data_IF_010852439951
#
_entry.id   IF_010852439951
#
_cell.length_a   1.000
_cell.length_b   1.000
_cell.length_c   1.000
_cell.angle_alpha   90.00
_cell.angle_beta   90.00
_cell.angle_gamma   90.00
#
_symmetry.space_group_name_H-M   'P 1'
#
loop_
_entity.id
_entity.type
_entity.pdbx_description
1 polymer ?
#
# COMPACT_ATOMS: atom_id res chain seq x y z
N UNK A 1 -15.35 7.28 -46.44
CA UNK A 1 -13.86 6.50 -46.71
C UNK A 1 -13.74 6.08 -45.05
N UNK A 2 -14.38 4.81 -44.57
CA UNK A 2 -13.64 4.39 -43.19
C UNK A 2 -13.95 2.98 -42.51
N UNK A 3 -13.88 2.24 -44.00
CA UNK A 3 -14.12 1.00 -43.91
C UNK A 3 -12.45 0.10 -43.80
N UNK A 4 -11.32 0.96 -43.53
CA UNK A 4 -9.94 -0.04 -43.61
C UNK A 4 -9.87 0.22 -42.00
N UNK A 5 -10.15 0.70 -41.07
CA UNK A 5 -9.69 1.11 -39.88
C UNK A 5 -9.99 -0.01 -38.83
N UNK A 6 -11.33 -0.48 -39.40
CA UNK A 6 -12.56 -1.59 -38.48
C UNK A 6 -12.11 -2.80 -38.94
N UNK A 7 -11.37 -2.83 -39.95
CA UNK A 7 -11.03 -3.89 -40.85
C UNK A 7 -9.70 -4.18 -40.40
N UNK A 8 -8.75 -3.80 -40.27
CA UNK A 8 -7.32 -4.36 -39.40
C UNK A 8 -7.35 -4.28 -38.00
N UNK A 9 -8.79 -4.06 -37.19
CA UNK A 9 -8.72 -4.55 -35.73
C UNK A 9 -9.38 -5.92 -35.66
N UNK A 10 -10.18 -6.08 -36.69
CA UNK A 10 -10.67 -7.06 -36.59
C UNK A 10 -10.03 -8.56 -37.08
N UNK A 11 -9.05 -8.54 -38.09
CA UNK A 11 -8.47 -9.42 -38.06
C UNK A 11 -7.41 -9.70 -37.21
N UNK A 12 -6.76 -8.55 -36.57
CA UNK A 12 -5.88 -8.70 -35.58
C UNK A 12 -6.46 -9.63 -34.66
N UNK A 13 -8.07 -9.31 -34.09
CA UNK A 13 -8.76 -10.07 -32.86
C UNK A 13 -9.13 -11.37 -33.69
N UNK A 14 -9.21 -11.47 -34.84
CA UNK A 14 -9.59 -13.29 -35.28
C UNK A 14 -7.85 -13.76 -35.61
N UNK A 15 -6.85 -13.34 -35.35
CA UNK A 15 -5.70 -13.85 -35.63
C UNK A 15 -5.22 -14.50 -33.54
N UNK A 16 -5.36 -13.71 -33.27
CA UNK A 16 -5.70 -13.62 -31.46
C UNK A 16 -6.16 -15.02 -31.00
N UNK A 17 -7.60 -14.81 -31.51
CA UNK A 17 -8.42 -15.95 -31.07
C UNK A 17 -7.97 -17.21 -31.59
N UNK A 18 -7.73 -16.91 -33.45
CA UNK A 18 -6.85 -18.20 -33.34
C UNK A 18 -5.45 -19.35 -33.20
N UNK A 19 -4.65 -17.78 -32.45
CA UNK A 19 -3.71 -18.30 -31.87
C UNK A 19 -4.05 -19.07 -30.49
N UNK A 20 -4.79 -18.16 -29.69
CA UNK A 20 -5.32 -18.44 -28.63
C UNK A 20 -5.96 -20.40 -28.21
N UNK A 21 -6.84 -20.34 -29.68
CA UNK A 21 -7.27 -21.89 -29.74
C UNK A 21 -6.59 -22.57 -29.91
N UNK A 22 -4.77 -22.61 -30.33
CA UNK A 22 -3.98 -23.59 -30.87
C UNK A 22 -3.55 -23.70 -29.39
N UNK A 23 -2.97 -22.80 -28.63
CA UNK A 23 -2.33 -22.88 -27.31
C UNK A 23 -3.35 -23.82 -26.53
N UNK A 24 -4.72 -23.89 -26.52
CA UNK A 24 -5.36 -24.87 -26.02
C UNK A 24 -5.70 -26.01 -26.59
N UNK A 25 -4.86 -26.50 -27.42
CA UNK A 25 -4.71 -27.82 -28.47
C UNK A 25 -6.01 -27.80 -29.34
N UNK A 26 -6.77 -27.06 -29.67
CA UNK A 26 -7.98 -26.93 -30.48
C UNK A 26 -7.11 -26.99 -32.22
N UNK A 27 -7.44 -28.17 -33.13
CA UNK A 27 -6.38 -28.17 -34.48
C UNK A 27 -7.37 -27.44 -35.27
N UNK A 28 -6.48 -26.69 -36.26
CA UNK A 28 -7.05 -25.59 -36.83
C UNK A 28 -8.05 -26.13 -37.50
N UNK A 29 -8.76 -27.08 -38.10
CA UNK A 29 -10.13 -27.44 -38.54
C UNK A 29 -11.15 -27.88 -37.72
N UNK A 30 -10.95 -27.38 -36.58
CA UNK A 30 -12.23 -27.65 -35.84
C UNK A 30 -12.38 -26.15 -34.76
N UNK A 31 -11.29 -25.20 -35.34
CA UNK A 31 -11.37 -23.49 -34.62
C UNK A 31 -12.66 -22.84 -34.76
N UNK A 32 -13.36 -23.21 -35.99
CA UNK A 32 -14.52 -22.48 -36.90
C UNK A 32 -15.79 -22.99 -35.99
N UNK A 33 -15.85 -24.21 -35.77
CA UNK A 33 -16.61 -24.94 -35.02
C UNK A 33 -16.81 -25.01 -33.76
N UNK A 34 -15.75 -24.54 -33.06
CA UNK A 34 -15.71 -24.32 -31.78
C UNK A 34 -16.00 -22.72 -30.80
N UNK A 35 -15.60 -21.95 -32.48
CA UNK A 35 -15.74 -20.47 -32.86
C UNK A 35 -17.55 -20.71 -33.01
N UNK A 36 -18.00 -20.92 -33.16
CA UNK A 36 -19.46 -20.64 -33.48
C UNK A 36 -20.47 -21.33 -32.41
N UNK A 37 -19.95 -23.13 -31.51
CA UNK A 37 -20.58 -22.99 -30.25
C UNK A 37 -20.29 -22.02 -29.11
N UNK A 38 -18.91 -21.60 -29.26
CA UNK A 38 -19.01 -20.49 -28.31
C UNK A 38 -19.64 -19.03 -28.35
N UNK A 39 -19.78 -18.61 -29.75
CA UNK A 39 -20.77 -17.71 -29.88
C UNK A 39 -22.01 -17.61 -30.66
N UNK A 40 -22.65 -18.78 -30.74
CA UNK A 40 -23.75 -19.37 -31.08
C UNK A 40 -24.19 -18.71 -32.40
N UNK A 41 -22.56 -19.10 -32.86
CA UNK A 41 -23.12 -18.48 -34.32
C UNK A 41 -23.25 -19.48 -35.49
N UNK A 42 -24.11 -19.24 -36.75
CA UNK A 42 -23.66 -20.00 -38.09
C UNK A 42 -22.18 -20.63 -38.35
N UNK A 43 -22.29 -21.47 -38.96
CA UNK A 43 -20.66 -21.86 -39.26
C UNK A 43 -20.04 -20.66 -40.36
N UNK A 44 -20.85 -20.54 -41.70
CA UNK A 44 -20.81 -19.11 -42.21
C UNK A 44 -20.18 -18.07 -41.44
N UNK A 45 -20.78 -17.46 -40.87
CA UNK A 45 -20.68 -16.69 -39.63
C UNK A 45 -19.33 -16.48 -38.79
N UNK A 46 -19.20 -17.54 -38.28
CA UNK A 46 -18.30 -18.08 -37.65
C UNK A 46 -16.89 -17.83 -38.63
N UNK A 47 -16.59 -18.36 -39.65
CA UNK A 47 -15.87 -18.73 -40.80
C UNK A 47 -15.05 -17.55 -41.14
N UNK A 48 -16.13 -16.55 -41.33
CA UNK A 48 -16.20 -15.14 -41.64
C UNK A 48 -15.37 -14.40 -40.51
N UNK A 49 -15.66 -14.52 -39.02
CA UNK A 49 -15.11 -13.67 -38.21
C UNK A 49 -13.61 -14.17 -37.89
N UNK A 50 -13.15 -15.65 -37.92
CA UNK A 50 -11.93 -15.91 -38.32
C UNK A 50 -11.08 -15.79 -39.02
N UNK A 51 -11.69 -15.59 -40.29
CA UNK A 51 -10.96 -14.69 -41.52
C UNK A 51 -10.59 -13.13 -41.40
N UNK A 52 -11.53 -12.42 -40.10
CA UNK A 52 -11.48 -10.85 -40.19
C UNK A 52 -12.51 -10.02 -41.10
N UNK A 53 -12.95 -11.21 -41.87
CA UNK A 53 -14.03 -10.53 -42.95
C UNK A 53 -15.31 -9.89 -41.90
N UNK A 54 -15.27 -9.55 -41.03
CA UNK A 54 -16.74 -9.73 -40.38
C UNK A 54 -16.29 -8.62 -38.75
N UNK A 55 -16.91 -7.46 -38.58
CA UNK A 55 -16.16 -7.43 -37.33
C UNK A 55 -16.83 -7.70 -35.85
N UNK A 56 -15.93 -7.79 -34.82
CA UNK A 56 -15.64 -8.53 -33.59
C UNK A 56 -16.79 -7.14 -32.57
N UNK A 57 -17.31 -7.50 -31.80
CA UNK A 57 -17.82 -6.48 -30.80
C UNK A 57 -17.26 -7.22 -29.77
N UNK A 58 -17.28 -6.09 -28.56
CA UNK A 58 -16.66 -6.41 -27.17
C UNK A 58 -17.29 -7.56 -26.12
N UNK A 59 -18.32 -7.42 -26.75
CA UNK A 59 -19.60 -8.99 -26.21
C UNK A 59 -18.99 -10.13 -26.38
N UNK A 60 -18.79 -10.05 -28.07
CA UNK A 60 -18.06 -11.53 -28.59
C UNK A 60 -16.58 -11.56 -28.03
N UNK A 61 -15.86 -10.86 -28.03
CA UNK A 61 -14.22 -10.69 -27.01
C UNK A 61 -14.40 -11.15 -25.63
N UNK A 62 -15.00 -10.92 -24.87
CA UNK A 62 -15.95 -11.12 -23.59
C UNK A 62 -16.15 -12.64 -24.02
N UNK A 63 -17.17 -13.00 -24.58
CA UNK A 63 -16.89 -14.54 -24.30
C UNK A 63 -16.27 -15.23 -24.83
N UNK A 64 -15.60 -15.08 -26.19
CA UNK A 64 -14.83 -15.79 -26.06
C UNK A 64 -13.78 -16.08 -25.38
N UNK A 65 -12.94 -14.85 -24.43
CA UNK A 65 -12.02 -15.20 -23.66
C UNK A 65 -12.71 -15.52 -22.08
N UNK A 66 -13.89 -15.40 -21.43
CA UNK A 66 -14.58 -16.50 -20.56
C UNK A 66 -14.27 -17.76 -21.06
N UNK A 67 -14.88 -18.71 -22.35
CA UNK A 67 -14.68 -19.80 -22.89
C UNK A 67 -12.94 -20.20 -22.40
N UNK A 68 -12.33 -19.39 -22.52
CA UNK A 68 -10.93 -20.03 -22.73
C UNK A 68 -10.38 -19.61 -20.82
N UNK A 69 -10.82 -19.06 -19.95
CA UNK A 69 -10.77 -18.15 -19.26
C UNK A 69 -9.37 -17.49 -18.81
N UNK A 70 -9.17 -16.69 -20.05
CA UNK A 70 -8.45 -15.22 -20.21
C UNK A 70 -9.03 -14.01 -20.30
N UNK A 71 -8.27 -13.38 -19.89
CA UNK A 71 -8.55 -11.53 -19.44
C UNK A 71 -8.76 -11.33 -21.25
N UNK A 72 -10.05 -10.53 -21.07
CA UNK A 72 -10.49 -10.11 -22.92
C UNK A 72 -9.35 -8.81 -22.91
N UNK A 73 -8.76 -8.45 -22.64
CA UNK A 73 -7.95 -7.77 -23.16
C UNK A 73 -6.72 -8.34 -23.91
N UNK A 74 -6.27 -9.45 -23.74
CA UNK A 74 -5.20 -10.30 -24.57
C UNK A 74 -5.78 -10.34 -25.97
N UNK A 75 -7.41 -10.23 -25.89
CA UNK A 75 -8.01 -10.59 -27.37
C UNK A 75 -7.59 -9.12 -28.05
N UNK A 76 -8.19 -8.19 -27.54
CA UNK A 76 -8.13 -6.75 -27.82
C UNK A 76 -6.48 -6.13 -28.43
N UNK A 77 -5.80 -6.76 -27.87
CA UNK A 77 -4.46 -6.20 -27.76
C UNK A 77 -3.98 -5.27 -26.87
N UNK A 78 -4.44 -5.36 -25.88
CA UNK A 78 -3.94 -4.02 -25.17
C UNK A 78 -2.86 -4.82 -24.51
N UNK A 79 -2.81 -6.30 -24.06
CA UNK A 79 -1.91 -7.03 -23.14
C UNK A 79 -0.70 -7.45 -24.35
N UNK A 80 -0.41 -7.34 -25.79
CA UNK A 80 1.10 -7.41 -26.12
C UNK A 80 0.59 -7.05 -27.22
N UNK A 81 1.96 -5.81 -27.55
CA UNK A 81 2.89 -5.78 -28.27
C UNK A 81 3.80 -4.66 -28.45
N UNK A 82 4.09 -3.61 -27.27
CA UNK A 82 5.22 -3.17 -27.06
C UNK A 82 6.47 -3.10 -27.81
N UNK A 83 6.91 -2.97 -29.14
CA UNK A 83 8.41 -3.84 -30.07
C UNK A 83 9.30 -4.10 -28.74
N UNK A 84 9.78 -4.24 -27.65
CA UNK A 84 11.24 -4.62 -27.31
C UNK A 84 10.70 -5.46 -26.13
N UNK A 85 9.61 -5.37 -25.28
CA UNK A 85 9.42 -6.29 -23.98
C UNK A 85 9.32 -7.62 -24.25
N UNK A 86 9.03 -8.03 -25.70
CA UNK A 86 8.23 -9.65 -25.84
C UNK A 86 9.81 -10.74 -25.76
N UNK A 87 11.42 -10.20 -25.67
CA UNK A 87 12.28 -10.58 -25.54
C UNK A 87 12.78 -10.31 -23.96
N UNK A 88 12.37 -9.60 -23.25
CA UNK A 88 13.00 -8.98 -22.05
C UNK A 88 12.05 -10.09 -20.80
N UNK A 89 13.14 -10.37 -20.01
CA UNK A 89 12.44 -11.11 -18.75
C UNK A 89 12.03 -9.85 -17.49
N UNK A 90 10.61 -10.18 -17.02
CA UNK A 90 10.16 -9.73 -15.70
C UNK A 90 11.31 -9.98 -14.23
N UNK A 91 11.44 -9.16 -13.42
CA UNK A 91 12.20 -9.73 -12.26
C UNK A 91 11.66 -8.66 -11.72
N UNK A 92 11.82 -8.89 -10.29
CA UNK A 92 11.83 -8.05 -9.04
C UNK A 92 13.24 -7.47 -8.27
N UNK A 93 12.83 -6.40 -8.46
CA UNK A 93 14.26 -5.74 -8.29
C UNK A 93 13.86 -4.36 -7.09
N UNK A 94 15.35 -3.66 -7.20
CA UNK A 94 15.10 -2.19 -6.43
C UNK A 94 15.41 -0.91 -7.41
N UNK A 95 14.56 -0.45 -8.11
CA UNK A 95 14.73 0.89 -8.33
C UNK A 95 15.59 2.29 -7.06
N UNK A 96 16.86 2.31 -7.66
CA UNK A 96 17.37 2.74 -7.03
C UNK A 96 17.76 4.56 -7.58
N UNK A 97 17.38 5.34 -6.84
CA UNK A 97 17.57 7.39 -7.38
C UNK A 97 17.89 7.65 -5.83
N UNK A 98 19.11 8.03 -6.57
CA UNK A 98 19.73 8.43 -5.09
C UNK A 98 20.26 7.41 -3.85
N UNK A 99 19.85 7.84 -2.30
CA UNK A 99 19.99 7.20 -1.54
C UNK A 99 18.42 5.97 -1.51
N UNK A 100 17.29 6.69 -2.39
CA UNK A 100 16.28 5.86 -2.29
C UNK A 100 16.27 4.68 -3.23
N UNK A 101 15.64 3.50 -1.92
CA UNK A 101 15.47 2.38 -3.24
C UNK A 101 13.83 1.90 -3.03
N UNK A 102 13.32 1.66 -4.39
CA UNK A 102 11.62 1.43 -4.28
C UNK A 102 11.76 -0.33 -4.57
N UNK A 103 10.88 -0.96 -4.10
CA UNK A 103 10.75 -2.11 -4.95
C UNK A 103 9.47 -1.81 -6.18
N UNK A 104 10.78 -3.04 -7.70
CA UNK A 104 9.98 -2.34 -8.67
C UNK A 104 9.64 -3.99 -9.43
N UNK A 105 9.07 -4.10 -10.42
CA UNK A 105 9.30 -5.05 -11.25
C UNK A 105 9.88 -4.65 -12.74
N UNK A 106 10.75 -5.01 -13.16
CA UNK A 106 11.71 -4.85 -14.23
C UNK A 106 11.96 -5.61 -15.13
N UNK A 107 11.36 -5.00 -16.26
CA UNK A 107 11.70 -6.26 -17.71
C UNK A 107 13.09 -6.08 -17.92
N UNK A 108 14.01 -6.52 -17.32
CA UNK A 108 15.52 -7.18 -18.10
C UNK A 108 15.50 -7.53 -19.19
N UNK A 109 16.41 -7.11 -20.36
CA UNK A 109 16.48 -7.39 -22.17
C UNK A 109 18.02 -7.53 -21.51
N UNK A 110 18.73 -7.35 -23.00
CA UNK A 110 19.76 -7.62 -23.65
C UNK A 110 20.99 -7.05 -22.79
N UNK A 111 21.96 -7.60 -22.26
CA UNK A 111 23.11 -7.13 -21.71
C UNK A 111 23.65 -5.73 -22.61
N UNK A 112 23.84 -4.60 -21.97
CA UNK A 112 24.78 -3.25 -22.70
C UNK A 112 26.05 -3.81 -23.08
N UNK A 113 26.31 -3.22 -23.73
CA UNK A 113 27.47 -2.93 -24.33
C UNK A 113 28.10 -1.44 -24.46
N UNK A 114 29.57 -1.25 -24.82
CA UNK A 114 30.01 0.29 -25.13
C UNK A 114 29.60 1.12 -26.36
N UNK A 115 29.02 0.21 -27.12
CA UNK A 115 28.02 0.64 -28.47
C UNK A 115 26.75 0.60 -28.18
N UNK A 116 25.91 0.42 -27.35
CA UNK A 116 24.76 0.77 -26.88
C UNK A 116 24.79 1.13 -25.45
N UNK A 117 23.27 2.72 -25.76
CA UNK A 117 23.08 2.92 -24.77
C UNK A 117 21.78 2.79 -24.21
N UNK A 118 21.63 2.39 -23.58
CA UNK A 118 20.23 2.33 -22.04
C UNK A 118 20.65 3.28 -20.96
N UNK A 119 19.27 4.21 -20.68
CA UNK A 119 19.46 4.90 -19.72
C UNK A 119 18.45 4.55 -18.52
N UNK A 120 18.18 3.59 -18.75
CA UNK A 120 17.88 2.45 -17.43
C UNK A 120 18.79 1.27 -17.66
N UNK A 121 19.40 0.83 -16.44
CA UNK A 121 20.01 -0.55 -16.36
C UNK A 121 19.91 -1.26 -15.05
N UNK A 122 19.90 -2.52 -15.30
CA UNK A 122 19.71 -3.67 -14.30
C UNK A 122 20.75 -4.35 -14.02
N UNK A 123 21.20 -5.06 -13.21
CA UNK A 123 22.44 -5.16 -12.21
C UNK A 123 21.84 -6.41 -11.10
N UNK A 124 22.56 -7.67 -11.02
CA UNK A 124 22.57 -8.57 -9.86
C UNK A 124 23.87 -7.99 -9.32
N UNK A 125 23.03 -7.60 -7.74
CA UNK A 125 23.73 -7.23 -6.45
C UNK A 125 23.43 -8.13 -5.74
N UNK A 126 24.12 -8.90 -5.16
CA UNK A 126 23.59 -10.67 -4.58
C UNK A 126 22.41 -11.10 -4.90
N UNK A 127 21.20 -11.70 -3.99
CA UNK A 127 20.21 -12.28 -4.61
C UNK A 127 19.18 -11.30 -5.23
N UNK A 128 19.28 -9.64 -4.99
CA UNK A 128 18.44 -8.59 -5.67
C UNK A 128 19.24 -8.25 -7.13
N UNK A 129 18.22 -7.86 -7.58
CA UNK A 129 18.22 -7.00 -9.58
C UNK A 129 18.33 -5.53 -8.87
N UNK A 130 19.11 -4.57 -9.27
CA UNK A 130 18.70 -3.54 -8.79
C UNK A 130 18.66 -2.57 -10.33
N UNK A 131 18.01 -1.33 -9.84
CA UNK A 131 17.69 -0.65 -11.23
C UNK A 131 18.04 0.58 -11.07
N UNK A 132 18.99 1.09 -11.93
CA UNK A 132 19.59 2.64 -11.82
C UNK A 132 19.77 3.52 -13.12
N UNK A 133 19.61 4.68 -12.95
CA UNK A 133 20.07 5.51 -14.13
C UNK A 133 21.43 5.53 -14.45
N UNK A 134 21.83 5.03 -15.76
CA UNK A 134 22.78 4.87 -16.60
C UNK A 134 23.94 6.12 -16.42
N UNK A 135 24.44 6.31 -15.11
CA UNK A 135 25.41 7.92 -14.90
C UNK A 135 27.00 7.18 -14.82
N UNK A 136 27.70 7.74 -16.12
CA UNK A 136 29.08 7.60 -15.80
C UNK A 136 29.34 5.49 -16.59
N UNK A 137 30.90 5.18 -15.80
CA UNK A 137 30.76 3.66 -15.91
C UNK A 137 29.77 2.79 -15.40
N UNK A 138 29.12 1.94 -16.57
CA UNK A 138 28.25 0.44 -16.16
C UNK A 138 28.79 -0.21 -15.56
N UNK A 139 28.00 -0.76 -14.69
CA UNK A 139 28.44 -2.33 -13.97
C UNK A 139 29.03 -3.12 -15.16
N UNK A 140 29.81 -4.43 -14.28
CA UNK A 140 29.91 -5.40 -14.92
C UNK A 140 28.57 -6.29 -15.09
N UNK A 141 28.23 -6.46 -16.16
CA UNK A 141 26.69 -7.25 -16.39
C UNK A 141 25.63 -6.50 -16.27
N UNK A 142 25.49 -5.45 -16.35
CA UNK A 142 24.50 -4.39 -16.61
C UNK A 142 24.02 -4.85 -17.92
N UNK A 143 22.44 -4.85 -17.81
CA UNK A 143 21.13 -5.41 -18.75
C UNK A 143 20.53 -3.59 -18.92
N UNK A 144 20.27 -3.79 -20.10
CA UNK A 144 19.41 -2.98 -20.48
C UNK A 144 17.83 -3.00 -19.69
N UNK A 145 17.30 -2.06 -19.35
CA UNK A 145 15.95 -2.18 -18.66
C UNK A 145 14.48 -1.49 -19.76
N UNK A 146 13.72 -2.19 -20.23
CA UNK A 146 12.71 -1.89 -21.28
C UNK A 146 11.45 -1.44 -20.56
N UNK A 147 11.10 -1.79 -19.13
CA UNK A 147 10.06 -1.59 -18.62
C UNK A 147 10.55 -1.42 -17.05
N UNK A 148 9.81 -0.60 -16.18
CA UNK A 148 9.76 -0.29 -15.20
C UNK A 148 8.39 -0.25 -14.43
N UNK A 149 7.80 -0.74 -13.63
CA UNK A 149 6.36 -0.86 -12.83
C UNK A 149 6.65 -0.46 -11.23
N UNK A 150 6.51 0.46 -11.16
CA UNK A 150 6.86 0.72 -9.51
C UNK A 150 5.46 0.39 -8.94
N UNK A 151 5.11 -0.44 -7.83
CA UNK A 151 4.02 -1.09 -7.02
C UNK A 151 3.86 0.08 -6.08
N UNK A 152 3.41 0.97 -5.90
CA UNK A 152 3.29 1.96 -4.46
C UNK A 152 2.55 1.02 -3.74
N UNK A 153 3.01 1.10 -2.76
CA UNK A 153 2.04 0.65 -1.02
C UNK A 153 1.02 1.19 -1.42
N UNK A 154 0.15 0.77 -0.94
CA UNK A 154 -1.36 1.12 -0.99
C UNK A 154 -0.93 1.70 0.58
N UNK A 155 -2.29 2.56 0.46
CA UNK A 155 -2.17 3.46 1.90
C UNK A 155 -2.90 2.74 3.35
N UNK A 156 -1.90 2.28 3.77
CA UNK A 156 -2.57 1.17 4.87
C UNK A 156 -3.10 2.40 5.69
N UNK A 157 -4.34 1.58 6.32
CA UNK A 157 -5.07 2.73 7.97
C UNK A 157 -4.15 2.75 8.86
N UNK A 158 -3.15 3.57 8.68
CA UNK A 158 -2.26 3.86 10.19
C UNK A 158 -3.15 4.30 11.13
N UNK A 159 -3.82 3.33 12.02
CA UNK A 159 -3.82 3.45 13.48
C UNK A 159 -2.92 4.07 14.41
N UNK A 160 -3.51 5.23 14.69
CA UNK A 160 -2.33 5.92 15.53
C UNK A 160 -2.00 5.16 16.94
N UNK A 161 -0.75 5.00 17.11
CA UNK A 161 -0.33 4.82 18.21
C UNK A 161 -0.66 5.21 19.60
N UNK A 162 -1.65 4.93 20.46
CA UNK A 162 -1.70 6.27 22.12
C UNK A 162 -1.12 5.20 23.20
N UNK A 163 -0.56 5.70 23.55
CA UNK A 163 0.26 5.26 24.87
C UNK A 163 -1.11 5.44 26.13
N UNK A 164 -1.25 4.00 27.13
CA UNK A 164 -2.66 4.50 27.89
C UNK A 164 -1.92 4.37 29.24
N UNK A 165 -1.67 5.16 29.90
CA UNK A 165 -0.52 4.63 31.07
C UNK A 165 -1.43 5.20 32.53
N UNK A 166 -1.96 3.84 33.21
CA UNK A 166 -2.68 4.01 33.82
C UNK A 166 -2.26 2.92 35.02
N UNK A 167 -2.47 3.14 36.36
CA UNK A 167 -2.21 1.80 37.44
C UNK A 167 -2.97 1.00 37.78
N UNK A 168 -4.63 1.69 37.75
CA UNK A 168 -5.51 0.71 37.51
C UNK A 168 -5.79 -0.07 36.25
N UNK A 169 -5.30 -1.20 36.30
CA UNK A 169 -5.88 -1.79 34.97
C UNK A 169 -6.91 -1.88 34.16
N UNK A 170 -7.86 -2.15 35.72
CA UNK A 170 -9.15 -2.18 35.03
C UNK A 170 -9.84 -0.82 33.52
N UNK A 171 -9.60 0.16 34.57
CA UNK A 171 -9.72 1.64 33.72
C UNK A 171 -8.89 1.71 32.60
N UNK A 172 -7.51 1.28 32.80
CA UNK A 172 -6.84 1.14 31.79
C UNK A 172 -6.76 0.33 29.96
N UNK A 173 -7.91 -0.83 30.82
CA UNK A 173 -8.59 -1.73 29.53
C UNK A 173 -9.90 -1.83 28.87
N UNK A 174 -10.20 -0.94 30.11
CA UNK A 174 -11.53 -0.35 29.10
C UNK A 174 -11.32 0.95 28.42
N UNK A 175 -10.25 2.02 28.57
CA UNK A 175 -10.05 3.14 27.83
C UNK A 175 -9.10 2.69 26.66
N UNK A 176 -8.54 1.45 26.76
CA UNK A 176 -7.95 0.68 25.81
C UNK A 176 -9.29 0.19 24.65
N UNK A 177 -10.12 -0.48 24.84
CA UNK A 177 -11.05 -1.24 24.49
C UNK A 177 -12.03 0.11 23.57
N UNK A 178 -12.06 1.32 24.60
CA UNK A 178 -12.60 2.28 23.80
C UNK A 178 -12.03 2.44 22.52
N UNK A 179 -11.10 2.90 22.66
CA UNK A 179 -10.21 3.34 21.79
C UNK A 179 -9.34 2.95 20.65
N UNK A 180 -9.85 1.51 20.68
CA UNK A 180 -9.41 0.58 19.51
C UNK A 180 -11.04 0.50 19.14
N UNK A 181 -12.05 0.67 19.52
CA UNK A 181 -13.22 1.15 18.78
C UNK A 181 -13.07 2.40 18.08
N UNK A 182 -12.41 2.72 18.31
CA UNK A 182 -12.66 3.96 17.83
C UNK A 182 -11.44 4.92 17.08
N UNK A 183 -10.76 3.31 16.28
CA UNK A 183 -9.67 3.36 15.07
C UNK A 183 -7.90 3.72 15.66
N UNK A 184 -8.13 3.32 17.49
CA UNK A 184 -6.27 3.75 17.51
C UNK A 184 -6.01 2.43 17.34
N UNK A 185 -4.57 2.47 17.98
CA UNK A 185 -3.61 1.35 18.51
C UNK A 185 -3.33 1.04 19.85
N UNK A 186 -4.22 1.51 20.52
CA UNK A 186 -3.58 1.84 22.46
C UNK A 186 -2.69 0.62 22.93
N UNK A 187 -1.81 0.98 23.36
CA UNK A 187 -0.85 0.58 23.99
C UNK A 187 -0.71 0.64 25.88
N UNK A 188 -1.07 -0.40 26.39
CA UNK A 188 -1.21 -0.26 27.94
C UNK A 188 0.00 -0.21 28.94
N UNK A 189 0.46 0.62 29.79
CA UNK A 189 1.62 0.65 30.83
C UNK A 189 0.86 0.90 32.27
N UNK A 190 0.98 0.02 32.89
CA UNK A 190 0.33 -0.15 34.07
C UNK A 190 1.10 0.69 35.37
N UNK A 191 2.67 1.19 34.98
CA UNK A 191 3.76 1.80 35.69
C UNK A 191 4.37 3.21 34.83
N UNK A 192 4.79 4.13 35.78
CA UNK A 192 5.35 4.95 34.76
C UNK A 192 6.79 4.73 34.32
N UNK A 193 7.83 4.00 34.90
CA UNK A 193 8.80 3.25 34.85
C UNK A 193 8.32 2.47 33.09
N UNK A 194 7.46 1.44 33.64
CA UNK A 194 7.65 0.72 32.50
C UNK A 194 7.17 1.95 30.81
N UNK A 195 6.41 2.40 31.46
CA UNK A 195 6.08 3.72 30.17
C UNK A 195 7.07 4.75 29.61
N UNK A 196 7.99 5.02 30.83
CA UNK A 196 9.31 5.58 30.43
C UNK A 196 10.56 4.88 29.72
N UNK A 197 10.72 3.92 29.66
CA UNK A 197 11.24 2.83 29.27
C UNK A 197 10.67 2.25 27.56
N UNK A 198 9.25 2.23 27.82
CA UNK A 198 8.93 2.14 26.37
C UNK A 198 9.07 3.49 25.13
N UNK A 199 9.50 4.42 25.87
CA UNK A 199 9.66 6.27 25.28
C UNK A 199 11.67 5.71 24.76
N UNK A 200 11.75 5.24 25.24
CA UNK A 200 13.04 5.04 24.50
C UNK A 200 13.26 3.95 23.20
N UNK A 201 12.42 3.12 23.07
CA UNK A 201 12.29 2.30 21.78
C UNK A 201 10.83 2.49 20.98
N UNK A 202 10.45 3.36 21.53
CA UNK A 202 9.05 3.54 20.95
C UNK A 202 8.57 5.01 20.68
N UNK A 203 7.77 5.11 19.44
CA UNK A 203 7.07 6.39 19.59
C UNK A 203 5.84 6.22 19.85
N UNK A 204 4.64 7.44 20.10
CA UNK A 204 3.83 7.46 20.47
C UNK A 204 3.40 8.56 20.17
N UNK A 205 1.78 8.32 19.02
CA UNK A 205 0.99 9.45 18.04
C UNK A 205 0.18 10.21 19.50
N UNK A 206 0.08 9.34 20.43
CA UNK A 206 -0.79 10.47 21.77
C UNK A 206 -0.23 9.84 22.76
N UNK A 207 -0.50 10.27 24.06
CA UNK A 207 -0.66 9.91 25.51
C UNK A 207 -1.98 10.13 25.85
N UNK A 208 -2.30 9.10 26.79
CA UNK A 208 -3.53 9.59 27.95
C UNK A 208 -2.92 8.62 29.12
N UNK A 209 -2.61 9.38 30.06
CA UNK A 209 -1.91 8.97 31.60
C UNK A 209 -3.09 9.34 32.73
N UNK A 210 -3.22 8.58 33.32
CA UNK A 210 -3.71 9.37 35.06
C UNK A 210 -2.15 10.18 35.61
N UNK A 211 -3.01 11.06 36.55
CA UNK A 211 -1.93 11.65 37.09
C UNK A 211 -1.26 11.42 38.34
N UNK A 212 -1.92 10.39 39.20
CA UNK A 212 -1.37 9.67 40.16
C UNK A 212 -1.09 8.48 40.35
N UNK A 213 -0.03 8.13 39.91
CA UNK A 213 0.82 6.08 40.74
C UNK A 213 1.32 6.40 42.11
N UNK A 214 0.45 6.13 42.99
CA UNK A 214 0.67 6.29 44.52
C UNK A 214 1.34 6.87 45.29
N UNK A 215 2.59 7.35 45.76
CA UNK A 215 2.93 8.57 45.82
C UNK A 215 3.64 9.54 44.77
N UNK A 216 3.72 8.91 43.83
CA UNK A 216 4.52 9.35 42.54
C UNK A 216 3.46 10.25 41.41
N UNK A 217 3.54 11.10 41.16
CA UNK A 217 2.73 11.59 40.05
C UNK A 217 3.46 11.84 38.36
N UNK A 218 2.43 11.61 37.42
CA UNK A 218 2.86 11.82 36.30
C UNK A 218 3.82 12.45 35.53
N UNK A 219 4.18 13.94 36.25
CA UNK A 219 4.95 15.26 36.20
C UNK A 219 6.17 14.32 34.78
N UNK A 220 6.80 14.02 35.42
CA UNK A 220 8.11 13.27 35.09
C UNK A 220 8.56 12.66 33.88
N UNK A 221 7.17 11.98 33.78
CA UNK A 221 6.63 10.80 32.72
C UNK A 221 6.64 11.89 31.55
N UNK A 222 5.74 12.73 31.84
CA UNK A 222 4.83 13.73 30.72
C UNK A 222 6.24 14.73 30.11
N UNK A 223 7.50 14.93 31.03
CA UNK A 223 8.64 15.57 30.28
C UNK A 223 9.54 14.64 30.25
N UNK A 224 9.42 13.46 29.96
CA UNK A 224 10.17 12.74 29.10
C UNK A 224 9.25 12.18 27.97
N UNK A 225 8.11 12.65 27.91
CA UNK A 225 7.43 12.42 26.47
C UNK A 225 7.95 14.11 25.56
N UNK A 226 8.18 15.35 26.62
CA UNK A 226 8.18 16.35 25.50
C UNK A 226 9.87 16.09 25.50
N UNK A 227 10.57 15.16 25.94
CA UNK A 227 12.14 14.85 25.90
C UNK A 227 12.15 13.36 24.63
N UNK A 228 10.71 13.30 24.26
CA UNK A 228 11.17 12.31 23.19
C UNK A 228 11.08 12.42 21.53
N UNK A 229 10.93 11.55 20.82
CA UNK A 229 11.55 11.64 19.39
C UNK A 229 10.04 12.63 19.06
N UNK A 230 8.87 12.37 19.51
CA UNK A 230 7.81 12.68 19.64
C UNK A 230 6.90 13.73 20.25
N UNK A 231 8.00 14.38 20.73
CA UNK A 231 7.63 15.77 21.50
C UNK A 231 6.96 16.12 21.58
N UNK A 232 6.00 16.33 20.39
CA UNK A 232 4.75 16.96 20.12
C UNK A 232 3.60 16.42 20.23
N UNK A 233 3.55 15.28 20.54
CA UNK A 233 2.40 14.47 21.04
C UNK A 233 1.26 15.05 21.48
N UNK A 234 0.23 15.00 21.43
CA UNK A 234 -0.45 15.00 22.20
C UNK A 234 -0.67 14.14 23.66
N UNK A 235 -1.00 15.32 25.04
CA UNK A 235 -1.16 14.61 26.45
C UNK A 235 -2.09 14.79 26.85
N UNK A 236 -3.00 13.99 27.70
CA UNK A 236 -4.15 14.04 27.94
C UNK A 236 -4.10 13.35 29.70
N UNK A 237 -4.07 13.94 30.27
CA UNK A 237 -4.13 13.62 31.76
C UNK A 237 -5.27 13.76 32.23
N UNK A 238 -5.43 12.39 32.94
CA UNK A 238 -7.07 12.57 34.13
C UNK A 238 -6.67 12.18 35.37
N UNK A 239 -7.42 12.80 35.69
CA UNK A 239 -7.39 13.14 37.71
C UNK A 239 -8.67 12.86 38.01
N UNK A 240 -8.40 12.30 39.35
CA UNK A 240 -9.76 12.02 40.09
C UNK A 240 -9.89 12.46 41.42
N UNK A 241 -8.53 13.20 41.68
CA UNK A 241 -8.63 13.74 43.12
C UNK A 241 -8.15 15.55 42.83
N UNK A 242 -9.23 15.92 41.96
CA UNK A 242 -8.60 17.42 42.47
C UNK A 242 -9.43 18.23 43.48
N UNK A 243 -11.43 17.24 43.92
CA UNK A 243 -11.83 17.74 44.74
C UNK A 243 -11.42 16.97 45.98
N UNK A 244 -10.32 16.10 46.17
CA UNK A 244 -10.67 15.56 47.61
C UNK A 244 -8.86 15.87 47.99
N UNK A 245 -8.35 16.72 47.02
CA UNK A 245 -7.00 17.53 47.91
C UNK A 245 -5.75 16.71 47.52
N UNK A 246 -6.00 15.55 47.10
CA UNK A 246 -4.49 14.73 47.06
C UNK A 246 -3.86 14.99 45.54
N UNK A 247 -4.49 15.25 44.99
CA UNK A 247 -3.71 16.19 43.86
C UNK A 247 -3.46 17.41 44.12
N UNK A 248 -2.35 18.28 44.02
CA UNK A 248 -2.18 19.22 44.10
C UNK A 248 -2.20 20.30 42.77
N UNK A 249 -3.55 20.78 42.84
CA UNK A 249 -3.94 21.28 41.58
C UNK A 249 -3.06 22.49 41.39
N UNK A 250 -1.88 23.42 42.22
CA UNK A 250 -1.04 23.56 41.59
C UNK A 250 -0.15 23.54 40.67
N UNK A 251 0.25 22.22 40.55
CA UNK A 251 1.43 21.35 40.22
C UNK A 251 0.54 20.69 38.64
N UNK A 252 -0.47 20.47 39.07
CA UNK A 252 -1.36 19.75 37.43
C UNK A 252 -1.46 21.48 36.90
N UNK A 253 -1.89 22.46 37.23
CA UNK A 253 -2.22 23.91 36.42
C UNK A 253 -0.36 24.22 36.17
N UNK A 254 0.38 23.84 36.99
CA UNK A 254 2.15 24.07 36.48
C UNK A 254 2.38 23.48 34.93
N UNK A 255 1.80 22.18 35.26
CA UNK A 255 1.78 20.98 33.98
C UNK A 255 1.15 21.54 32.46
N UNK A 256 0.01 21.31 32.77
CA UNK A 256 -0.41 22.52 31.73
C UNK A 256 -0.08 23.28 31.24
N UNK A 257 0.36 24.41 31.98
CA UNK A 257 0.88 25.57 31.21
C UNK A 257 2.71 25.32 30.43
N UNK A 258 3.03 24.15 31.13
CA UNK A 258 4.80 24.35 30.63
C UNK A 258 4.92 23.20 29.67
N UNK A 259 3.57 21.87 29.61
CA UNK A 259 4.09 21.20 28.94
C UNK A 259 2.67 20.60 27.84
N UNK A 260 1.88 21.69 27.75
CA UNK A 260 0.70 21.72 26.64
C UNK A 260 -0.04 20.31 27.17
N UNK A 261 -1.00 20.28 28.04
CA UNK A 261 -1.55 18.96 28.20
C UNK A 261 -2.85 19.08 28.20
N UNK A 262 -3.71 18.63 27.98
CA UNK A 262 -5.31 18.69 27.96
C UNK A 262 -5.72 18.16 29.21
N UNK A 263 -6.24 18.72 30.64
CA UNK A 263 -6.47 17.40 31.72
C UNK A 263 -7.41 17.40 31.64
N UNK A 264 -8.46 16.38 32.16
CA UNK A 264 -9.72 15.72 31.96
C UNK A 264 -10.01 15.38 33.78
N UNK A 265 -11.57 15.95 34.47
CA UNK A 265 -11.70 15.04 35.76
C UNK A 265 -11.95 13.46 35.21
N UNK A 266 -12.09 12.50 36.50
CA UNK A 266 -12.52 11.55 36.47
C UNK A 266 -14.12 11.28 37.18
N UNK A 267 -14.96 11.02 36.23
CA UNK A 267 -14.40 10.02 35.49
C UNK A 267 -15.30 11.05 33.85
N UNK A 268 -14.11 10.63 33.06
CA UNK A 268 -13.72 11.37 31.71
C UNK A 268 -15.31 10.80 31.13
N UNK A 269 -15.70 11.92 30.55
CA UNK A 269 -16.44 11.51 29.46
C UNK A 269 -15.34 10.71 27.81
N UNK A 270 -15.36 10.03 27.92
CA UNK A 270 -14.42 9.32 26.72
C UNK A 270 -14.48 9.52 25.55
N UNK A 271 -16.09 10.16 25.03
CA UNK A 271 -16.28 10.53 24.12
C UNK A 271 -15.83 12.12 23.57
N UNK A 272 -15.62 12.76 24.46
CA UNK A 272 -15.14 14.07 24.44
C UNK A 272 -13.79 14.00 24.07
N UNK A 273 -13.03 12.92 25.14
CA UNK A 273 -11.28 13.02 24.75
C UNK A 273 -10.88 12.64 23.54
N UNK A 274 -11.93 11.30 23.03
CA UNK A 274 -11.74 10.64 21.80
C UNK A 274 -11.86 11.99 20.79
N UNK A 275 -13.04 12.75 20.97
CA UNK A 275 -13.02 13.56 19.58
C UNK A 275 -11.76 14.86 20.16
N UNK A 276 -11.57 15.19 20.77
CA UNK A 276 -10.02 15.91 21.34
C UNK A 276 -8.94 15.17 20.41
N UNK A 277 -8.66 14.31 20.81
CA UNK A 277 -7.34 13.27 20.58
C UNK A 277 -7.54 13.10 19.29
N UNK A 278 -8.37 12.85 18.29
CA UNK A 278 -9.00 12.76 16.81
C UNK A 278 -8.35 13.98 16.46
N UNK A 279 -9.13 15.41 16.52
CA UNK A 279 -8.83 16.05 16.53
C UNK A 279 -6.86 17.26 16.41
N UNK A 280 -6.65 16.65 17.79
CA UNK A 280 -5.25 17.00 17.58
C UNK A 280 -4.20 16.26 16.52
N UNK A 281 -4.36 15.05 16.14
CA UNK A 281 -3.96 13.89 15.40
C UNK A 281 -4.33 14.43 14.01
N UNK A 282 -5.14 15.65 13.80
CA UNK A 282 -5.76 15.41 12.49
C UNK A 282 -6.58 14.40 11.72
N UNK A 283 -7.20 13.79 12.17
CA UNK A 283 -8.03 12.74 11.89
C UNK A 283 -9.87 12.91 11.83
N UNK A 284 -9.85 14.78 12.27
CA UNK A 284 -11.08 15.42 12.00
C UNK A 284 -11.87 15.72 10.87
#
# INVERSE_FOLDING_TARGET
MTNDATSMDSLAVAERVRALMTKRGIAKRQQTTELCRILELSFSQGHRKLRGSSPWTLAQIRKVAEAFNEPAAQLVGMAQDEPGVAEASAREALLCIGPVEWPCIAWIGNPVNAHRYAEYVAYPRGDQWRVVRAEGALAADACEVVKIEIHPQRAQDRRPVVAVVDRDRTAAEALRAYLEQSGFSPVVHESLSAFEDALRTQTFDAVVTDWLFGDETAAAAIEAVRRSRQSAAPVFLLTGELLTGKASESEISDVIRRLDVSCYEKPARLAILVADLSKRLGFA
#
